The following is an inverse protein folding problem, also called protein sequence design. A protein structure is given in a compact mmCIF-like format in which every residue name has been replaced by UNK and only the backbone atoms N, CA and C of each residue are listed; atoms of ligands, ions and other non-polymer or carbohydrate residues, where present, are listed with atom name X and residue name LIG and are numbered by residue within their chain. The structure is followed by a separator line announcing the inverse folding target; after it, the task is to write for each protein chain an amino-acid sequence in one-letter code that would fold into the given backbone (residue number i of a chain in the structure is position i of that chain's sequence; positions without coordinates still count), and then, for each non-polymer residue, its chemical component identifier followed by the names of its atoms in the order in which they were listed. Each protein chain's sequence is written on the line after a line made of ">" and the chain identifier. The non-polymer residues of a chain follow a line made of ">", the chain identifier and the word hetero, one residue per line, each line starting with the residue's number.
data_IF_126533892971
#
_entry.id   IF_126533892971
#
_cell.length_a   1.000
_cell.length_b   1.000
_cell.length_c   1.000
_cell.angle_alpha   90.00
_cell.angle_beta   90.00
_cell.angle_gamma   90.00
#
_symmetry.space_group_name_H-M   'P 1'
#
loop_
_entity.id
_entity.type
_entity.pdbx_description
1 polymer ?
#
# COMPACT_ATOMS: atom_id res chain seq x y z
N UNK A 1 14.02 21.25 -8.31
CA UNK A 1 14.27 20.45 -9.12
C UNK A 1 15.59 19.67 -8.81
N UNK A 2 15.99 18.12 -8.55
CA UNK A 2 16.80 17.79 -8.72
C UNK A 2 16.72 16.72 -9.93
N UNK A 3 17.34 17.04 -10.84
CA UNK A 3 17.78 16.23 -11.60
C UNK A 3 18.62 14.99 -11.39
N UNK A 4 18.26 14.15 -10.71
CA UNK A 4 18.86 12.67 -10.18
C UNK A 4 18.82 11.77 -11.76
N UNK A 5 19.47 11.54 -12.55
CA UNK A 5 19.36 10.57 -13.73
C UNK A 5 18.48 9.09 -12.55
N UNK A 6 17.53 9.79 -12.47
CA UNK A 6 16.38 8.27 -11.53
C UNK A 6 16.72 7.04 -12.57
N UNK A 7 17.34 5.91 -11.79
CA UNK A 7 18.04 4.26 -12.46
C UNK A 7 16.63 4.13 -13.19
N UNK A 8 16.49 3.91 -14.25
CA UNK A 8 15.52 3.17 -15.45
C UNK A 8 15.60 1.37 -15.07
N UNK A 9 14.93 1.17 -14.16
CA UNK A 9 14.38 0.04 -13.68
C UNK A 9 14.32 -0.84 -14.88
N UNK A 10 15.25 -2.03 -15.22
CA UNK A 10 14.80 -3.24 -16.44
C UNK A 10 14.13 -4.56 -15.45
N UNK A 11 12.76 -4.74 -16.18
CA UNK A 11 12.05 -5.69 -15.59
C UNK A 11 11.34 -6.74 -16.70
N UNK A 12 11.63 -7.85 -16.01
CA UNK A 12 10.55 -9.18 -17.06
C UNK A 12 9.15 -9.29 -16.45
N UNK A 13 7.94 -9.18 -17.42
CA UNK A 13 7.13 -9.53 -16.52
C UNK A 13 6.85 -11.29 -16.26
N UNK A 14 6.22 -11.89 -15.74
CA UNK A 14 6.26 -13.05 -15.13
C UNK A 14 4.89 -13.46 -14.50
N UNK A 15 3.57 -14.04 -15.17
CA UNK A 15 2.42 -13.77 -14.61
C UNK A 15 2.21 -12.06 -14.56
N UNK A 16 2.15 -11.98 -13.20
CA UNK A 16 1.43 -10.32 -12.36
C UNK A 16 1.99 -9.77 -12.08
N UNK A 17 3.66 -10.38 -11.88
CA UNK A 17 4.66 -9.60 -10.88
C UNK A 17 5.76 -9.50 -12.06
N UNK A 18 6.37 -8.56 -11.55
CA UNK A 18 8.12 -8.28 -12.57
C UNK A 18 9.23 -8.68 -11.59
N UNK A 19 9.95 -9.59 -12.30
CA UNK A 19 11.17 -10.14 -12.64
C UNK A 19 12.56 -8.95 -12.51
N UNK A 20 13.30 -8.36 -11.32
CA UNK A 20 14.32 -7.50 -11.45
C UNK A 20 15.89 -8.53 -11.42
N UNK A 21 16.43 -8.41 -12.63
CA UNK A 21 17.28 -9.73 -12.67
C UNK A 21 19.36 -9.18 -12.06
N UNK A 22 18.62 -7.95 -12.22
CA UNK A 22 19.99 -6.84 -11.85
C UNK A 22 20.45 -6.72 -10.90
N UNK A 23 21.18 -7.02 -9.94
CA UNK A 23 21.71 -7.12 -8.56
C UNK A 23 21.67 -6.12 -7.92
N UNK A 24 22.46 -5.11 -8.30
CA UNK A 24 22.96 -3.74 -7.92
C UNK A 24 21.44 -2.91 -7.68
N UNK A 25 20.30 -3.73 -8.78
CA UNK A 25 19.08 -2.70 -8.88
C UNK A 25 17.98 -3.28 -7.46
N UNK A 26 18.35 -4.58 -7.61
CA UNK A 26 17.56 -5.34 -6.29
C UNK A 26 17.73 -4.61 -5.42
N UNK A 27 19.42 -4.46 -5.10
CA UNK A 27 19.82 -4.06 -3.94
C UNK A 27 19.00 -2.78 -3.27
N UNK A 28 19.24 -1.80 -4.74
CA UNK A 28 18.43 -0.62 -4.26
C UNK A 28 17.42 0.04 -4.10
N UNK A 29 16.48 -0.94 -4.82
CA UNK A 29 15.32 -1.77 -4.52
C UNK A 29 14.71 -1.39 -3.14
N UNK A 30 14.93 -2.86 -2.57
CA UNK A 30 14.97 -3.43 -1.33
C UNK A 30 15.20 -2.54 0.05
N UNK A 31 16.35 -1.84 -0.30
CA UNK A 31 16.73 -0.45 0.70
C UNK A 31 15.57 0.29 0.38
N UNK A 32 15.17 0.41 -0.50
CA UNK A 32 14.21 1.57 -0.18
C UNK A 32 12.71 0.97 -0.28
N UNK A 33 12.53 -0.31 0.72
CA UNK A 33 11.59 -1.11 0.60
C UNK A 33 11.05 -1.45 -0.53
N UNK A 34 11.22 -1.97 -1.63
CA UNK A 34 10.65 -2.55 -2.87
C UNK A 34 10.87 -3.78 -3.26
N UNK A 35 9.81 -4.21 -3.52
CA UNK A 35 10.12 -5.87 -3.54
C UNK A 35 10.40 -6.56 -2.64
N UNK A 36 10.76 -7.73 -3.15
CA UNK A 36 10.86 -9.05 -2.18
C UNK A 36 11.54 -10.36 -2.82
N UNK A 37 12.39 -10.95 -2.33
CA UNK A 37 13.01 -12.12 -3.06
C UNK A 37 12.32 -13.08 -2.62
N UNK A 38 11.45 -13.91 -3.65
CA UNK A 38 11.05 -15.49 -3.23
C UNK A 38 11.49 -16.43 -4.12
N UNK A 39 11.89 -17.58 -3.83
CA UNK A 39 12.27 -18.18 -4.28
C UNK A 39 13.38 -18.26 -5.16
N UNK A 40 14.81 -17.37 -4.68
CA UNK A 40 15.70 -16.98 -5.56
C UNK A 40 15.38 -15.70 -6.46
N UNK A 41 14.03 -15.17 -6.68
CA UNK A 41 13.87 -14.14 -7.82
C UNK A 41 13.70 -13.18 -6.97
N UNK A 42 13.79 -11.54 -7.39
CA UNK A 42 13.35 -10.40 -6.88
C UNK A 42 12.56 -10.29 -7.44
N UNK A 43 11.29 -10.12 -6.88
CA UNK A 43 9.89 -9.58 -7.89
C UNK A 43 9.78 -8.40 -6.74
N UNK A 44 9.08 -7.38 -8.37
CA UNK A 44 8.05 -6.27 -7.66
C UNK A 44 6.67 -7.10 -7.73
N UNK A 45 6.17 -6.57 -6.83
CA UNK A 45 4.11 -6.40 -6.69
C UNK A 45 3.78 -5.37 -7.94
N UNK A 46 2.85 -5.70 -7.88
CA UNK A 46 1.30 -5.41 -9.22
C UNK A 46 1.55 -3.97 -8.90
N UNK A 47 1.35 -3.66 -7.89
CA UNK A 47 1.23 -2.32 -7.24
C UNK A 47 2.56 -1.28 -7.45
N UNK A 48 3.69 -1.52 -7.05
CA UNK A 48 4.59 -1.55 -7.19
C UNK A 48 5.20 -1.55 -8.65
N UNK A 49 5.13 -2.73 -9.19
CA UNK A 49 5.25 -2.14 -10.94
C UNK A 49 4.71 -1.14 -11.57
N UNK A 50 2.94 -0.67 -11.03
CA UNK A 50 2.62 -0.01 -11.69
C UNK A 50 2.81 1.45 -11.39
N UNK A 51 3.48 1.59 -9.93
CA UNK A 51 4.14 2.95 -9.66
C UNK A 51 4.92 3.14 -10.31
N UNK A 52 6.43 2.13 -10.55
CA UNK A 52 7.20 2.58 -11.47
C UNK A 52 7.03 3.07 -12.89
N UNK A 53 5.89 1.95 -13.80
CA UNK A 53 5.52 2.36 -15.06
C UNK A 53 4.72 3.68 -14.87
N UNK A 54 4.40 3.94 -14.33
CA UNK A 54 3.13 5.31 -14.17
C UNK A 54 4.21 6.67 -14.42
N UNK A 55 5.61 6.48 -13.42
CA UNK A 55 6.21 7.60 -13.62
C UNK A 55 7.47 7.29 -14.53
N UNK A 56 7.30 6.04 -15.22
CA UNK A 56 8.43 5.97 -16.64
C UNK A 56 9.75 5.49 -16.32
N UNK A 57 9.43 5.22 -15.13
CA UNK A 57 11.46 4.33 -14.17
C UNK A 57 11.28 2.97 -14.23
N UNK A 58 10.59 2.20 -15.28
CA UNK A 58 10.12 0.75 -15.15
C UNK A 58 10.14 0.60 -16.81
N UNK A 59 11.44 0.05 -17.53
CA UNK A 59 11.12 -0.58 -18.87
C UNK A 59 10.44 -2.14 -18.47
N UNK A 60 9.67 -2.23 -18.87
CA UNK A 60 8.68 -3.92 -18.72
C UNK A 60 8.85 -4.09 -19.99
N UNK A 61 9.24 -5.78 -19.99
CA UNK A 61 8.91 -6.33 -21.12
C UNK A 61 8.34 -7.85 -20.95
N UNK A 62 7.69 -8.32 -22.12
CA UNK A 62 7.44 -9.70 -21.90
C UNK A 62 7.63 -10.64 -23.50
N UNK A 63 8.43 -11.35 -23.40
CA UNK A 63 8.42 -12.17 -24.72
C UNK A 63 9.23 -10.95 -26.11
N UNK A 64 10.09 -10.14 -25.16
CA UNK A 64 10.34 -9.11 -26.12
C UNK A 64 9.79 -7.66 -26.65
N UNK A 65 8.25 -7.83 -26.26
CA UNK A 65 7.72 -6.98 -26.22
C UNK A 65 7.63 -6.30 -25.34
N UNK A 66 7.52 -4.60 -25.37
CA UNK A 66 7.54 -3.13 -24.58
C UNK A 66 5.95 -3.86 -23.88
N UNK A 67 5.74 -3.61 -22.34
CA UNK A 67 4.88 -3.19 -21.55
C UNK A 67 4.15 -2.01 -21.29
N UNK A 68 3.14 -1.33 -21.71
CA UNK A 68 3.33 -0.29 -21.03
C UNK A 68 2.25 -0.21 -19.37
N UNK A 69 1.67 1.22 -18.94
CA UNK A 69 1.40 0.97 -17.52
C UNK A 69 -0.30 0.23 -17.80
N UNK A 70 -1.22 0.69 -19.15
CA UNK A 70 -2.12 0.54 -19.26
C UNK A 70 -2.49 -1.09 -19.67
N UNK A 71 -0.97 -1.23 -20.64
CA UNK A 71 -1.36 -3.19 -20.49
C UNK A 71 -1.42 -3.83 -19.05
N UNK A 72 -0.13 -3.20 -18.19
CA UNK A 72 0.05 -4.06 -17.18
C UNK A 72 -1.24 -3.70 -16.26
N UNK A 73 -1.90 -2.88 -15.76
CA UNK A 73 -3.00 -2.57 -15.57
C UNK A 73 -4.05 -3.28 -15.66
N UNK A 74 -4.27 -4.05 -17.15
CA UNK A 74 -5.12 -4.29 -17.74
C UNK A 74 -5.04 -6.15 -17.21
N UNK A 75 -3.69 -6.18 -17.15
CA UNK A 75 -3.22 -8.06 -17.04
C UNK A 75 -3.86 -8.06 -15.12
N UNK A 76 -2.95 -7.30 -14.51
CA UNK A 76 -3.61 -6.94 -12.95
C UNK A 76 -4.74 -7.01 -12.62
N UNK A 77 -5.19 -6.48 -13.04
CA UNK A 77 -6.78 -6.39 -12.92
C UNK A 77 -7.71 -7.30 -13.03
N UNK A 78 -7.02 -8.60 -14.15
CA UNK A 78 -7.86 -9.96 -14.14
C UNK A 78 -7.30 -10.41 -13.27
N UNK A 79 -6.61 -10.55 -12.04
CA UNK A 79 -6.29 -11.37 -11.38
C UNK A 79 -6.69 -10.40 -9.82
N UNK A 80 -6.85 -9.29 -10.14
CA UNK A 80 -7.43 -8.74 -8.33
C UNK A 80 -7.94 -7.60 -9.01
N UNK A 81 -9.68 -7.66 -8.81
CA UNK A 81 -10.27 -5.90 -9.04
C UNK A 81 -10.06 -5.12 -8.00
N UNK A 82 -9.55 -5.06 -7.34
CA UNK A 82 -8.76 -4.13 -6.62
C UNK A 82 -7.67 -3.77 -6.99
N UNK A 83 -6.54 -3.81 -8.20
CA UNK A 83 -5.65 -3.59 -8.25
C UNK A 83 -5.40 -1.85 -8.31
N UNK A 84 -6.75 -1.43 -9.15
CA UNK A 84 -6.58 0.10 -9.45
C UNK A 84 -6.80 0.68 -8.06
N UNK A 85 -7.30 0.17 -6.48
CA UNK A 85 -7.69 0.55 -5.49
C UNK A 85 -6.05 0.55 -4.93
N UNK A 86 -5.69 -0.45 -4.88
CA UNK A 86 -3.91 -0.53 -4.13
C UNK A 86 -3.30 0.30 -4.63
N UNK A 87 -3.04 0.43 -6.46
CA UNK A 87 -2.08 1.30 -7.00
C UNK A 87 -2.51 2.79 -7.03
N UNK A 88 -3.61 3.71 -6.85
CA UNK A 88 -3.97 4.80 -6.15
C UNK A 88 -3.63 4.78 -4.28
N UNK A 89 -3.56 3.79 -3.61
CA UNK A 89 -3.27 4.49 -2.22
C UNK A 89 -1.91 4.11 -2.01
N UNK A 90 -0.88 3.16 -2.81
CA UNK A 90 0.02 2.36 -2.87
C UNK A 90 1.17 4.21 -2.89
N UNK A 91 0.54 4.75 -4.46
CA UNK A 91 1.09 5.88 -4.96
C UNK A 91 1.00 6.95 -3.90
N UNK A 92 -0.08 7.31 -3.93
CA UNK A 92 -0.47 8.40 -3.07
C UNK A 92 0.70 8.31 -1.41
N UNK A 93 0.50 6.94 -0.99
CA UNK A 93 1.71 6.77 0.01
C UNK A 93 2.99 7.07 0.17
N UNK A 94 3.48 6.72 -0.87
CA UNK A 94 4.70 6.85 -1.59
C UNK A 94 5.29 7.98 -1.99
N UNK A 95 4.23 9.02 -2.57
CA UNK A 95 4.74 10.09 -3.44
C UNK A 95 4.85 10.91 -1.97
N UNK A 96 4.15 10.49 -0.91
CA UNK A 96 4.22 11.55 0.17
C UNK A 96 5.20 10.61 1.84
N UNK A 97 6.04 10.57 0.67
CA UNK A 97 7.62 9.57 1.89
C UNK A 97 7.61 8.39 2.22
N UNK A 98 6.05 7.64 2.29
CA UNK A 98 6.05 6.91 3.33
C UNK A 98 7.04 5.08 2.63
N UNK A 99 6.77 4.47 3.25
CA UNK A 99 7.64 2.88 2.95
C UNK A 99 6.21 2.14 3.28
N UNK A 100 5.98 1.83 1.97
CA UNK A 100 4.37 0.77 1.78
C UNK A 100 4.87 -0.81 1.83
N UNK A 101 4.31 -2.18 2.02
CA UNK A 101 4.68 -3.08 1.79
C UNK A 101 3.27 -3.74 2.01
N UNK A 102 3.45 -4.82 0.84
CA UNK A 102 1.93 -5.93 0.45
C UNK A 102 1.39 -5.94 2.38
N UNK A 103 0.15 -6.04 2.32
CA UNK A 103 -0.45 -5.77 3.46
C UNK A 103 -0.92 -7.23 4.34
N UNK A 104 -1.75 -7.84 4.92
CA UNK A 104 -1.79 -8.97 6.09
C UNK A 104 -2.94 -9.59 5.41
N UNK A 105 -3.55 -9.20 4.33
CA UNK A 105 -4.74 -9.43 3.68
C UNK A 105 -6.26 -9.45 3.85
N UNK A 106 -6.45 -8.01 4.58
CA UNK A 106 -7.72 -7.51 5.04
C UNK A 106 -8.04 -6.50 3.95
N UNK A 107 -7.61 -7.08 2.40
CA UNK A 107 -8.46 -7.19 1.22
C UNK A 107 -7.26 -5.77 0.59
N UNK A 108 -7.47 -4.49 0.31
CA UNK A 108 -7.04 -3.56 -0.34
C UNK A 108 -5.68 -3.17 0.76
N UNK A 109 -5.09 -3.91 1.63
CA UNK A 109 -4.55 -3.23 2.90
C UNK A 109 -3.17 -3.15 2.37
N UNK A 110 -2.29 -2.62 3.36
CA UNK A 110 -0.71 -2.34 3.30
C UNK A 110 -0.33 -1.89 4.30
N UNK A 111 1.05 -2.59 4.83
CA UNK A 111 2.06 -2.64 5.77
C UNK A 111 2.62 -0.87 5.23
N UNK A 112 2.42 0.15 6.42
CA UNK A 112 2.96 1.84 6.14
C UNK A 112 3.91 1.67 7.36
N UNK A 113 5.23 2.20 7.20
CA UNK A 113 6.28 2.49 8.56
C UNK A 113 6.06 3.58 8.18
N UNK A 114 6.34 4.47 9.07
CA UNK A 114 6.63 6.40 9.79
C UNK A 114 8.00 6.81 8.79
N UNK A 115 8.13 7.47 8.37
CA UNK A 115 9.06 7.83 7.14
C UNK A 115 10.35 7.85 8.29
N UNK A 116 11.12 7.54 7.34
CA UNK A 116 12.78 6.97 7.94
C UNK A 116 12.90 5.81 9.25
N UNK A 117 11.54 5.02 9.10
CA UNK A 117 11.57 4.13 10.34
C UNK A 117 11.82 2.47 9.56
N UNK A 118 11.64 2.92 8.51
CA UNK A 118 11.81 1.37 7.59
C UNK A 118 13.58 0.79 7.83
N UNK A 119 12.91 -0.36 8.16
CA UNK A 119 14.25 -1.10 8.37
C UNK A 119 14.88 -1.10 9.70
N UNK A 120 14.59 0.09 11.01
CA UNK A 120 14.74 -0.21 12.07
C UNK A 120 13.65 -0.39 13.42
N UNK A 121 12.23 0.03 12.69
CA UNK A 121 11.02 -0.19 13.80
C UNK A 121 10.27 -1.07 12.30
N UNK A 122 9.48 -1.96 12.80
CA UNK A 122 8.19 -2.38 12.43
C UNK A 122 7.01 -1.43 11.83
N UNK A 123 6.46 -1.85 11.01
CA UNK A 123 5.23 -0.76 10.41
C UNK A 123 4.36 -0.40 11.76
N UNK A 124 3.97 0.87 11.47
CA UNK A 124 3.17 1.75 12.31
C UNK A 124 1.77 1.47 12.24
N UNK A 125 1.09 2.32 10.88
CA UNK A 125 0.16 2.01 10.16
C UNK A 125 -0.50 1.27 9.50
N UNK A 126 -1.84 -0.27 9.70
CA UNK A 126 -2.15 -0.87 8.54
C UNK A 126 -3.02 0.12 7.86
N UNK A 127 -2.86 0.44 6.84
CA UNK A 127 -4.09 0.98 5.78
C UNK A 127 -4.71 0.43 5.22
N UNK A 128 -6.03 0.22 4.86
CA UNK A 128 -6.73 -0.35 4.25
C UNK A 128 -7.72 0.06 3.17
N UNK A 129 -8.17 0.17 1.88
CA UNK A 129 -8.61 0.89 0.94
C UNK A 129 -10.41 0.45 0.76
N UNK A 130 -10.76 1.28 0.93
CA UNK A 130 -12.71 1.49 0.47
C UNK A 130 -12.45 2.46 -0.77
N UNK A 131 -13.36 1.65 -1.87
CA UNK A 131 -13.92 2.43 -3.14
C UNK A 131 -15.30 3.03 -2.74
N UNK A 132 -15.12 4.56 -3.06
CA UNK A 132 -16.62 4.91 -2.82
C UNK A 132 -17.93 4.43 -3.69
N UNK A 133 -18.81 4.08 -3.35
CA UNK A 133 -19.61 3.31 -3.75
C UNK A 133 -19.93 1.58 -3.49
N UNK A 134 -18.68 1.30 -2.99
CA UNK A 134 -18.80 -0.59 -2.60
C UNK A 134 -19.51 -0.41 -1.10
N UNK A 135 -20.08 -1.12 -1.11
CA UNK A 135 -21.21 -1.73 -0.19
C UNK A 135 -20.28 -2.64 0.84
N UNK A 136 -20.32 -2.14 2.20
CA UNK A 136 -19.17 -2.86 3.47
C UNK A 136 -20.02 -3.22 4.27
N UNK A 137 -19.77 -4.20 4.98
CA UNK A 137 -20.68 -4.50 6.19
C UNK A 137 -19.71 -3.97 7.48
N UNK A 138 -20.39 -3.15 8.09
CA UNK A 138 -19.78 -2.68 9.31
C UNK A 138 -19.31 -3.36 10.39
N UNK A 139 -20.16 -4.71 10.49
CA UNK A 139 -19.38 -5.70 11.30
C UNK A 139 -18.05 -6.29 10.73
N UNK A 140 -18.11 -6.36 9.35
CA UNK A 140 -16.45 -6.59 8.62
C UNK A 140 -15.30 -5.54 8.94
N UNK A 141 -15.74 -4.17 8.69
CA UNK A 141 -15.08 -3.05 9.22
C UNK A 141 -14.62 -3.18 10.75
N UNK A 142 -15.65 -3.58 11.75
CA UNK A 142 -15.11 -3.51 13.08
C UNK A 142 -14.27 -4.44 13.18
N UNK A 143 -14.59 -5.75 12.70
CA UNK A 143 -13.61 -6.79 12.87
C UNK A 143 -11.88 -6.62 12.14
N UNK A 144 -12.14 -6.41 11.32
CA UNK A 144 -10.55 -5.69 10.92
C UNK A 144 -9.80 -4.66 11.81
N UNK A 145 -10.84 -3.25 12.23
CA UNK A 145 -10.06 -2.57 12.90
C UNK A 145 -9.92 -2.98 14.55
N UNK A 146 -10.19 -4.01 15.07
CA UNK A 146 -10.30 -5.14 16.09
C UNK A 146 -8.99 -5.66 15.99
N UNK A 147 -8.81 -6.52 15.24
CA UNK A 147 -7.32 -7.10 14.76
C UNK A 147 -6.19 -6.20 14.35
N UNK A 148 -6.49 -5.17 13.73
CA UNK A 148 -5.02 -4.36 13.64
C UNK A 148 -4.65 -3.82 15.01
N UNK A 149 -5.76 -3.47 15.42
CA UNK A 149 -5.58 -2.89 17.30
C UNK A 149 -4.57 -4.08 17.82
N UNK A 150 -5.36 -5.26 17.85
CA UNK A 150 -4.37 -6.26 18.68
C UNK A 150 -2.82 -6.58 18.39
N UNK A 151 -2.63 -6.49 16.79
CA UNK A 151 -1.18 -6.39 16.04
C UNK A 151 -0.81 -5.72 16.82
N UNK A 152 -0.95 -4.31 17.76
CA UNK A 152 -0.53 -3.39 17.87
C UNK A 152 -0.22 -2.16 16.69
N UNK A 153 -0.92 -1.76 16.10
CA UNK A 153 -0.79 -1.02 14.41
C UNK A 153 -1.99 -0.13 14.78
N UNK A 154 -1.90 0.75 14.06
CA UNK A 154 -2.77 2.06 14.26
C UNK A 154 -3.85 1.68 12.71
N UNK A 155 -5.01 1.30 12.31
CA UNK A 155 -5.89 1.10 11.61
C UNK A 155 -6.23 2.35 11.05
N UNK A 156 -5.82 2.79 9.80
CA UNK A 156 -6.57 4.04 8.95
C UNK A 156 -6.98 2.99 7.81
N UNK A 157 -8.18 3.78 7.22
CA UNK A 157 -8.95 3.97 6.37
C UNK A 157 -8.65 4.67 5.10
N UNK A 158 -8.11 4.07 4.13
CA UNK A 158 -8.22 5.44 2.68
C UNK A 158 -9.53 5.29 1.61
N UNK A 159 -10.00 6.11 1.72
CA UNK A 159 -11.34 6.58 1.15
C UNK A 159 -10.64 6.57 -0.61
N UNK A 160 -10.84 5.98 -1.39
CA UNK A 160 -11.02 6.60 -2.82
C UNK A 160 -12.36 7.22 -3.47
N UNK A 161 -12.08 8.32 -3.58
CA UNK A 161 -13.33 9.65 -4.11
C UNK A 161 -13.45 9.57 -5.56
N UNK A 162 -14.67 9.49 -6.41
CA UNK A 162 -14.70 9.04 -7.32
C UNK A 162 -13.58 9.80 -8.73
N UNK A 163 -13.22 11.09 -8.57
CA UNK A 163 -12.03 11.57 -9.58
C UNK A 163 -10.45 10.83 -8.86
N UNK A 164 -10.40 9.52 -7.85
CA UNK A 164 -9.31 9.14 -7.97
C UNK A 164 -8.35 10.13 -6.84
N UNK A 165 -9.03 10.53 -5.86
CA UNK A 165 -8.11 11.69 -4.62
C UNK A 165 -8.43 10.25 -3.43
N UNK A 166 -7.48 10.19 -2.92
CA UNK A 166 -7.41 9.17 -1.42
C UNK A 166 -7.47 10.57 -0.65
N UNK A 167 -8.56 9.65 0.23
CA UNK A 167 -8.64 10.47 1.75
C UNK A 167 -8.36 9.43 2.88
N UNK A 168 -7.69 9.39 4.00
CA UNK A 168 -7.42 8.97 4.85
C UNK A 168 -8.06 9.45 6.27
N UNK A 169 -8.46 8.17 6.75
CA UNK A 169 -9.57 8.33 7.79
C UNK A 169 -8.49 7.81 9.40
N UNK A 170 -8.42 8.05 10.72
CA UNK A 170 -7.77 7.72 11.20
C UNK A 170 -8.84 6.99 12.42
N UNK A 171 -9.23 5.56 12.49
CA UNK A 171 -10.12 4.83 12.87
C UNK A 171 -9.85 4.67 14.86
N UNK A 172 -10.35 5.02 15.80
CA UNK A 172 -9.97 4.40 17.00
C UNK A 172 -11.41 3.75 17.80
N UNK A 173 -11.08 2.79 18.16
CA UNK A 173 -12.21 2.19 19.02
C UNK A 173 -12.18 3.10 20.08
N UNK A 174 -13.34 3.82 20.63
CA UNK A 174 -13.86 4.48 21.61
C UNK A 174 -14.49 4.10 22.92
N UNK A 175 -14.54 3.79 23.83
CA UNK A 175 -14.95 3.22 24.84
C UNK A 175 -16.03 4.70 25.27
N UNK A 176 -17.12 4.75 25.39
CA UNK A 176 -17.79 5.49 26.11
C UNK A 176 -17.94 5.32 27.77
N UNK A 177 -17.57 6.21 28.96
CA UNK A 177 -17.72 5.68 30.10
C UNK A 177 -19.47 5.92 30.21
N UNK A 178 -20.47 5.13 30.98
CA UNK A 178 -22.14 5.40 31.27
C UNK A 178 -22.03 6.80 32.11
N UNK A 179 -23.05 8.00 31.03
CA UNK A 179 -23.47 9.10 31.94
C UNK A 179 -23.96 9.21 33.54
N UNK A 180 -23.28 8.60 34.28
CA UNK A 180 -23.00 8.99 35.82
C UNK A 180 -23.54 10.32 35.92
N UNK A 181 -24.74 11.33 36.18
CA UNK A 181 -24.28 12.74 36.22
C UNK A 181 -23.49 13.15 36.69
N UNK A 182 -22.11 13.77 36.01
CA UNK A 182 -20.83 14.54 36.59
C UNK A 182 -19.52 13.67 36.01
N UNK A 183 -19.70 14.44 34.67
CA UNK A 183 -18.67 13.74 33.62
C UNK A 183 -17.61 15.06 33.65
N UNK A 184 -16.60 15.53 33.79
CA UNK A 184 -15.63 16.60 33.22
C UNK A 184 -15.23 16.00 32.13
N UNK A 185 -14.95 17.22 31.08
CA UNK A 185 -14.38 17.08 29.63
C UNK A 185 -12.79 16.35 29.99
N UNK A 186 -12.60 15.96 31.02
CA UNK A 186 -10.94 15.79 30.93
C UNK A 186 -10.94 14.06 30.79
N UNK A 187 -12.01 13.22 31.35
CA UNK A 187 -12.24 11.94 31.12
C UNK A 187 -12.34 10.94 29.99
N UNK A 188 -12.22 11.32 28.77
CA UNK A 188 -11.91 10.81 27.75
C UNK A 188 -10.55 9.93 27.21
N UNK A 189 -10.60 8.68 27.66
CA UNK A 189 -9.12 7.64 27.67
C UNK A 189 -9.34 7.43 26.03
N UNK A 190 -8.78 8.04 25.21
CA UNK A 190 -8.12 7.11 23.69
C UNK A 190 -7.21 6.52 24.09
N UNK A 191 -7.70 4.72 23.65
CA UNK A 191 -6.58 3.60 23.93
C UNK A 191 -5.85 2.98 22.37
#
# INVERSE_FOLDING_TARGET
>A
MSSDAEPNIEGTLFDDHVIISNKEMQNQLESKGYGETRQGKFLLKPFEALYFLFYKKLDLSKAKKKIGFEQMLSVCSKLDENTLTKFLIYRDLRVRGYTVKDGFGFGSDFRVYERGQFGEKGAKYLVFGLSEGKQEKVGTLQKNIEEITKMGKEPILAVIERRGEVIYYKISHVRFVENTKNIEASSFVFS
#
